data_IF_559781915411
#
_entry.id   IF_559781915411
#
_cell.length_a   1.000
_cell.length_b   1.000
_cell.length_c   1.000
_cell.angle_alpha   90.00
_cell.angle_beta   90.00
_cell.angle_gamma   90.00
#
_symmetry.space_group_name_H-M   'P 1'
#
loop_
_entity.id
_entity.type
_entity.pdbx_description
1 polymer ?
#
# COMPACT_ATOMS: atom_id res chain seq x y z
N UNK A 1 19.30 -8.54 14.87
CA UNK A 1 18.22 -8.78 14.32
C UNK A 1 18.03 -8.24 12.92
N UNK A 2 17.74 -10.02 12.36
CA UNK A 2 17.39 -9.71 10.88
C UNK A 2 16.55 -9.35 10.15
N UNK A 3 15.10 -9.18 11.21
CA UNK A 3 13.98 -7.95 11.23
C UNK A 3 14.51 -6.53 10.57
N UNK A 4 15.52 -6.12 11.18
CA UNK A 4 15.68 -4.89 10.87
C UNK A 4 16.37 -4.17 9.77
N UNK A 5 17.33 -5.36 9.04
CA UNK A 5 18.23 -5.27 8.03
C UNK A 5 17.13 -5.49 6.59
N UNK A 6 16.20 -6.40 6.59
CA UNK A 6 15.13 -6.25 5.01
C UNK A 6 14.52 -4.49 5.51
N UNK A 7 13.78 -4.44 6.53
CA UNK A 7 13.50 -3.63 6.15
C UNK A 7 13.94 -1.88 5.21
N UNK A 8 15.46 -1.72 5.98
CA UNK A 8 16.60 -0.70 5.28
C UNK A 8 16.64 -1.00 3.96
N UNK A 9 16.83 -2.31 3.55
CA UNK A 9 17.30 -3.01 2.18
C UNK A 9 15.90 -2.21 1.04
N UNK A 10 14.86 -2.21 1.72
CA UNK A 10 14.08 -2.14 0.57
C UNK A 10 13.74 -0.58 0.57
N UNK A 11 13.68 0.47 1.92
CA UNK A 11 13.47 1.77 2.16
C UNK A 11 14.92 2.19 1.54
N UNK A 12 16.37 1.94 1.86
CA UNK A 12 17.94 2.66 1.98
C UNK A 12 18.90 2.23 0.47
N UNK A 13 18.47 0.59 0.80
CA UNK A 13 19.75 -0.20 -0.55
C UNK A 13 19.36 0.01 -1.81
N UNK A 14 17.98 -0.70 -1.92
CA UNK A 14 17.74 -0.88 -3.38
C UNK A 14 17.89 0.41 -4.32
N UNK A 15 18.40 0.45 -5.39
CA UNK A 15 18.57 1.30 -6.42
C UNK A 15 17.16 1.33 -7.35
N UNK A 16 16.54 2.51 -8.46
CA UNK A 16 15.67 2.05 -9.15
C UNK A 16 15.91 1.46 -9.75
N UNK A 17 16.89 0.76 -10.31
CA UNK A 17 17.16 -0.73 -11.42
C UNK A 17 17.12 -2.17 -10.88
N UNK A 18 17.45 -1.96 -9.39
CA UNK A 18 17.11 -3.26 -8.44
C UNK A 18 15.46 -3.41 -8.20
N UNK A 19 14.96 -2.46 -8.10
CA UNK A 19 13.18 -2.20 -8.06
C UNK A 19 12.71 -2.47 -9.26
N UNK A 20 13.26 -2.20 -10.44
CA UNK A 20 12.36 -2.70 -11.57
C UNK A 20 12.88 -4.06 -11.88
N UNK A 21 14.34 -4.62 -11.84
CA UNK A 21 14.66 -6.00 -11.80
C UNK A 21 13.74 -6.50 -11.41
N UNK A 22 14.12 -6.45 -10.03
CA UNK A 22 12.92 -7.59 -9.24
C UNK A 22 11.53 -6.89 -9.49
N UNK A 23 10.51 -6.48 -9.69
CA UNK A 23 9.25 -5.97 -9.90
C UNK A 23 8.21 -6.80 -9.86
N UNK A 24 8.43 -7.81 -10.54
CA UNK A 24 7.95 -9.01 -10.87
C UNK A 24 7.68 -9.71 -9.46
N UNK A 25 8.93 -9.92 -8.74
CA UNK A 25 8.96 -10.68 -7.34
C UNK A 25 8.46 -10.03 -6.64
N UNK A 26 8.23 -8.15 -6.13
CA UNK A 26 8.06 -7.61 -5.61
C UNK A 26 6.23 -7.33 -5.59
N UNK A 27 5.75 -7.16 -6.39
CA UNK A 27 3.98 -7.42 -6.63
C UNK A 27 3.55 -8.66 -6.32
N UNK A 28 4.71 -9.73 -7.05
CA UNK A 28 3.84 -11.26 -6.55
C UNK A 28 4.04 -11.28 -5.34
N UNK A 29 4.47 -10.38 -4.27
CA UNK A 29 4.89 -10.56 -2.44
C UNK A 29 3.48 -9.94 -2.08
N UNK A 30 3.21 -8.42 -2.56
CA UNK A 30 2.10 -7.95 -2.15
C UNK A 30 1.20 -8.40 -2.17
N UNK A 31 1.15 -9.46 -3.42
CA UNK A 31 -0.33 -10.17 -3.58
C UNK A 31 -0.68 -11.15 -2.93
N UNK A 32 0.36 -12.12 -3.30
CA UNK A 32 0.08 -13.37 -2.14
C UNK A 32 0.76 -13.60 -0.85
N UNK A 33 0.71 -13.56 -0.25
CA UNK A 33 0.92 -13.98 1.17
C UNK A 33 1.49 -15.68 1.01
N UNK A 34 3.06 -15.63 1.21
CA UNK A 34 4.02 -16.37 1.03
C UNK A 34 3.34 -17.49 2.52
N UNK A 35 2.90 -18.92 1.98
CA UNK A 35 2.68 -19.69 3.41
C UNK A 35 3.46 -19.98 4.63
N UNK A 36 5.24 -19.92 4.36
CA UNK A 36 6.04 -20.30 5.23
C UNK A 36 6.12 -19.19 6.08
N UNK A 37 5.95 -17.59 5.43
CA UNK A 37 5.98 -16.33 5.92
C UNK A 37 4.84 -15.91 7.01
N UNK A 38 3.85 -16.31 7.32
CA UNK A 38 2.93 -15.66 8.00
C UNK A 38 3.21 -14.26 9.12
N UNK A 39 4.57 -14.27 9.91
CA UNK A 39 5.00 -14.24 10.44
C UNK A 39 5.49 -12.82 10.36
N UNK A 40 6.24 -12.90 8.94
CA UNK A 40 6.89 -11.58 8.34
C UNK A 40 6.03 -11.10 7.26
N UNK A 41 5.50 -12.00 6.68
CA UNK A 41 4.43 -11.57 5.17
C UNK A 41 4.18 -9.78 5.28
N UNK A 42 3.55 -9.40 6.19
CA UNK A 42 3.60 -7.80 6.73
C UNK A 42 4.98 -6.99 6.42
N UNK A 43 5.51 -7.76 6.99
CA UNK A 43 7.18 -6.62 6.86
C UNK A 43 7.63 -6.46 5.43
N UNK A 44 7.37 -7.86 4.48
CA UNK A 44 8.58 -8.24 3.07
C UNK A 44 6.96 -7.22 2.13
N UNK A 45 5.81 -7.62 2.29
CA UNK A 45 4.48 -7.18 1.88
C UNK A 45 4.72 -5.28 1.74
N UNK A 46 5.03 -4.52 2.79
CA UNK A 46 5.12 -3.62 3.13
C UNK A 46 6.49 -3.01 2.34
N UNK A 47 7.66 -3.76 2.90
CA UNK A 47 9.07 -3.23 1.80
C UNK A 47 8.79 -3.16 0.44
N UNK A 48 8.11 -4.16 -0.06
CA UNK A 48 8.33 -4.30 -1.85
C UNK A 48 6.99 -3.48 -2.20
N UNK A 49 5.54 -2.72 -1.49
CA UNK A 49 5.06 -1.51 -1.67
C UNK A 49 5.87 -0.18 -1.56
N UNK A 50 6.36 -0.07 -0.57
CA UNK A 50 7.22 0.89 -0.27
C UNK A 50 8.18 1.26 -1.40
N UNK A 51 8.97 -0.14 -1.67
CA UNK A 51 10.15 0.23 -2.90
C UNK A 51 9.55 0.27 -4.16
N UNK A 52 8.25 0.28 -4.64
CA UNK A 52 7.67 0.68 -5.52
C UNK A 52 7.05 2.26 -5.29
N UNK A 53 6.94 2.32 -4.64
CA UNK A 53 6.10 3.48 -4.45
C UNK A 53 7.18 4.85 -4.49
N UNK A 54 8.55 4.78 -3.44
CA UNK A 54 9.58 5.30 -3.55
C UNK A 54 9.97 5.80 -4.87
N UNK A 55 10.26 5.12 -6.13
CA UNK A 55 10.32 5.34 -7.50
C UNK A 55 9.24 5.81 -8.26
N UNK A 56 8.03 5.96 -8.19
CA UNK A 56 7.15 6.45 -8.23
C UNK A 56 6.47 5.32 -9.57
N UNK A 57 6.34 3.89 -9.55
CA UNK A 57 6.20 3.30 -10.41
C UNK A 57 4.41 3.58 -10.66
N UNK A 58 3.68 3.52 -11.94
CA UNK A 58 2.42 3.19 -11.89
C UNK A 58 1.54 2.31 -11.29
N UNK A 59 2.30 1.18 -11.63
CA UNK A 59 1.89 -0.24 -11.33
C UNK A 59 1.55 -0.82 -9.68
N UNK A 60 2.13 0.51 -8.92
CA UNK A 60 1.88 0.52 -7.35
C UNK A 60 1.08 1.25 -7.23
N UNK A 61 -0.03 1.80 -7.65
CA UNK A 61 -1.34 2.63 -7.41
C UNK A 61 -2.41 1.99 -6.98
N UNK A 62 -3.11 0.69 -8.07
CA UNK A 62 -3.55 -0.02 -7.85
C UNK A 62 -3.53 -1.13 -6.65
N UNK A 63 -2.01 -1.52 -6.78
CA UNK A 63 -1.73 -2.69 -5.59
C UNK A 63 -1.85 -1.78 -4.00
N UNK A 64 -1.62 -0.45 -4.05
CA UNK A 64 -2.04 0.37 -2.76
C UNK A 64 -2.99 0.08 -2.09
N UNK A 65 -4.22 -0.05 -2.98
CA UNK A 65 -5.23 -0.74 -2.34
C UNK A 65 -5.71 -1.72 -2.32
N UNK A 66 -5.71 -2.46 -3.26
CA UNK A 66 -5.59 -4.13 -3.26
C UNK A 66 -4.72 -4.61 -1.65
N UNK A 67 -3.75 -3.99 -1.16
CA UNK A 67 -2.94 -4.44 -0.05
C UNK A 67 -3.53 -3.95 0.88
N UNK A 68 -4.63 -2.75 0.86
CA UNK A 68 -4.87 -2.48 1.51
C UNK A 68 -6.17 -2.89 2.46
N UNK A 69 -7.02 -3.54 1.22
CA UNK A 69 -8.31 -4.67 1.09
C UNK A 69 -7.45 -5.75 2.32
N UNK A 70 -6.24 -6.55 1.78
CA UNK A 70 -6.36 -7.82 1.83
C UNK A 70 -5.05 -7.80 3.49
N UNK A 71 -5.06 -6.42 4.06
CA UNK A 71 -4.98 -6.78 5.22
C UNK A 71 -5.51 -7.91 6.63
N UNK A 72 -4.71 -8.33 7.80
CA UNK A 72 -5.12 -9.22 8.31
C UNK A 72 -5.69 -8.14 9.35
N UNK A 73 -6.73 -8.30 10.30
CA UNK A 73 -7.11 -7.23 11.50
C UNK A 73 -6.23 -7.17 12.11
N UNK A 74 -5.57 -7.78 12.53
CA UNK A 74 -4.73 -7.71 13.53
C UNK A 74 -3.72 -6.43 13.41
N UNK A 75 -3.89 -5.20 14.12
CA UNK A 75 -3.09 -3.83 13.60
C UNK A 75 -3.66 -3.39 11.99
N UNK A 76 -4.46 -3.81 11.78
CA UNK A 76 -5.00 -3.49 10.31
C UNK A 76 -5.32 -1.64 9.87
N UNK A 77 -5.85 -1.41 11.32
CA UNK A 77 -6.50 0.30 11.32
C UNK A 77 -5.12 1.44 11.07
N UNK A 78 -3.65 1.03 11.86
CA UNK A 78 -3.02 2.05 11.19
C UNK A 78 -2.13 1.74 10.08
N UNK A 79 -2.01 0.14 9.83
CA UNK A 79 -1.37 -0.01 8.54
C UNK A 79 -2.03 0.51 7.42
N UNK A 80 -3.29 0.35 6.92
CA UNK A 80 -4.23 1.04 6.47
C UNK A 80 -3.68 2.32 5.87
N UNK A 81 -4.12 3.53 6.94
CA UNK A 81 -3.64 4.87 7.12
C UNK A 81 -1.75 4.54 6.51
N UNK A 82 -0.78 4.06 7.26
CA UNK A 82 0.43 3.76 6.28
C UNK A 82 0.24 3.69 4.78
N UNK A 83 -0.34 2.24 4.23
CA UNK A 83 -0.67 2.27 2.80
C UNK A 83 -1.19 3.43 1.99
N UNK A 84 -2.10 4.47 2.66
CA UNK A 84 -2.67 5.27 1.85
C UNK A 84 -2.32 6.59 2.01
N UNK A 85 -1.31 6.76 2.73
CA UNK A 85 -0.19 7.80 2.66
C UNK A 85 0.24 7.59 1.90
N UNK A 86 0.88 6.17 1.04
CA UNK A 86 1.82 5.84 0.21
C UNK A 86 1.01 6.11 -1.17
N UNK A 87 -0.13 5.64 -1.46
CA UNK A 87 -1.09 5.78 -2.23
C UNK A 87 -1.56 7.61 -2.32
N UNK A 88 -1.29 8.29 -1.31
CA UNK A 88 -1.74 9.83 -1.60
C UNK A 88 -0.39 10.92 -2.20
N UNK A 89 0.43 10.07 -2.18
CA UNK A 89 1.77 10.56 -2.44
C UNK A 89 1.77 10.57 -4.06
N UNK A 90 1.01 9.79 -4.67
CA UNK A 90 0.85 10.09 -6.50
C UNK A 90 0.30 11.22 -6.73
N UNK A 91 -0.26 12.00 -5.77
CA UNK A 91 -1.73 13.05 -6.51
C UNK A 91 -2.69 12.66 -7.14
N UNK A 92 -2.72 13.78 -8.37
CA UNK A 92 -3.74 13.31 -9.24
C UNK A 92 -3.60 12.12 -9.97
N UNK A 93 -2.53 11.45 -10.01
CA UNK A 93 -2.49 10.09 -10.47
C UNK A 93 -3.22 8.62 -10.09
N UNK A 94 -3.44 9.22 -8.54
CA UNK A 94 -4.33 8.34 -7.66
C UNK A 94 -5.60 8.79 -7.57
N UNK A 95 -6.12 9.35 -8.68
CA UNK A 95 -8.00 9.33 -8.84
C UNK A 95 -8.58 8.30 -9.58
N UNK A 96 -7.75 7.61 -10.31
CA UNK A 96 -7.86 6.03 -10.86
C UNK A 96 -8.70 4.94 -10.43
N UNK A 97 -8.06 5.52 -8.65
CA UNK A 97 -8.66 4.10 -7.57
C UNK A 97 -9.44 5.14 -7.32
N UNK A 98 -9.99 5.86 -6.80
CA UNK A 98 -10.95 6.36 -6.00
C UNK A 98 -12.35 5.51 -5.83
N UNK A 99 -12.78 4.80 -7.51
CA UNK A 99 -14.11 3.69 -7.06
C UNK A 99 -13.32 2.83 -6.01
N UNK A 100 -12.87 2.40 -6.04
CA UNK A 100 -12.43 1.03 -5.86
C UNK A 100 -12.11 1.52 -3.64
N UNK A 101 -11.06 2.33 -3.85
CA UNK A 101 -10.99 3.00 -2.25
C UNK A 101 -13.04 3.66 -1.33
N UNK A 102 -13.65 4.33 -2.54
CA UNK A 102 -14.87 4.14 -1.76
C UNK A 102 -15.54 2.87 -1.57
N UNK A 103 -15.60 1.94 -2.46
CA UNK A 103 -15.86 0.59 -1.98
C UNK A 103 -15.36 0.31 -1.09
N UNK A 104 -14.08 0.34 -0.77
CA UNK A 104 -13.04 -0.26 0.37
C UNK A 104 -13.52 0.60 1.64
N UNK A 105 -13.83 1.68 1.54
CA UNK A 105 -14.31 2.83 2.91
C UNK A 105 -15.88 2.20 3.08
N UNK A 106 -17.06 1.80 2.33
CA UNK A 106 -17.93 1.20 2.87
C UNK A 106 -17.39 -0.42 3.61
N UNK A 107 -16.46 -1.44 2.93
CA UNK A 107 -16.31 -2.69 3.67
C UNK A 107 -16.05 -1.90 5.33
N UNK A 108 -14.55 -0.87 5.10
CA UNK A 108 -14.67 -0.86 6.23
C UNK A 108 -15.11 0.12 7.61
N UNK A 109 -16.58 0.35 7.07
CA UNK A 109 -17.84 0.44 7.79
C UNK A 109 -18.67 -0.56 8.37
N UNK A 110 -18.38 -1.55 7.79
CA UNK A 110 -19.25 -3.05 7.72
C UNK A 110 -18.31 -4.08 8.34
N UNK A 111 -16.82 -3.80 8.35
CA UNK A 111 -16.26 -5.56 8.25
C UNK A 111 -16.55 -6.26 10.11
N UNK A 112 -16.86 -7.16 9.18
CA UNK A 112 -17.67 -8.22 10.53
C UNK A 112 -16.13 -8.63 11.58
N UNK A 113 -16.25 -9.17 12.63
CA UNK A 113 -15.42 -9.83 13.49
C UNK A 113 -14.00 -8.74 14.05
N UNK A 114 -14.55 -7.22 13.62
CA UNK A 114 -13.58 -6.30 13.34
C UNK A 114 -14.03 -5.79 14.94
N UNK A 115 -12.93 -4.87 16.16
CA UNK A 115 -13.44 -3.68 17.15
C UNK A 115 -13.85 -2.61 16.57
N UNK A 116 -15.37 -2.02 16.98
CA UNK A 116 -15.96 -0.97 16.28
C UNK A 116 -14.63 0.41 16.71
N UNK A 117 -13.82 0.71 17.45
CA UNK A 117 -12.69 1.60 17.20
C UNK A 117 -11.54 1.44 16.12
N UNK A 118 -11.43 0.39 16.15
CA UNK A 118 -10.40 0.08 15.08
C UNK A 118 -11.17 0.69 13.61
N UNK A 119 -12.18 -0.30 13.57
CA UNK A 119 -13.33 0.20 12.37
C UNK A 119 -13.35 2.04 11.95
N UNK A 120 -14.01 2.41 12.77
CA UNK A 120 -13.55 3.75 12.92
C UNK A 120 -12.35 4.34 12.63
N UNK A 121 -11.20 4.15 13.30
CA UNK A 121 -10.22 4.71 12.91
C UNK A 121 -9.99 4.40 11.21
N UNK A 122 -9.86 2.82 10.93
CA UNK A 122 -9.38 2.39 9.95
C UNK A 122 -10.51 3.05 8.65
N UNK A 123 -11.78 3.36 8.37
CA UNK A 123 -12.51 4.01 7.92
C UNK A 123 -12.09 5.74 7.58
N UNK A 124 -11.78 6.17 8.93
CA UNK A 124 -11.71 7.58 8.95
C UNK A 124 -10.06 8.09 8.05
N UNK A 125 -8.87 6.89 8.39
CA UNK A 125 -7.63 7.01 7.35
C UNK A 125 -8.17 6.58 5.76
N UNK A 126 -9.55 6.33 5.45
CA UNK A 126 -9.83 6.03 4.23
C UNK A 126 -10.63 7.63 3.74
N UNK A 127 -11.44 7.68 4.14
CA UNK A 127 -12.00 8.95 3.84
C UNK A 127 -10.85 10.26 3.70
N UNK A 128 -10.02 10.01 4.69
CA UNK A 128 -9.11 11.16 4.85
C UNK A 128 -8.35 10.91 2.90
N UNK A 129 -7.85 9.89 3.35
CA UNK A 129 -6.93 9.94 1.71
C UNK A 129 -8.05 9.98 -0.02
N UNK A 130 -9.34 9.72 0.78
CA UNK A 130 -10.06 9.59 -0.53
C UNK A 130 -10.19 11.48 -0.51
N UNK A 131 -10.69 12.60 0.45
CA UNK A 131 -10.17 13.87 0.37
C UNK A 131 -9.05 14.25 -0.23
N UNK A 132 -7.92 13.71 0.05
CA UNK A 132 -6.88 14.25 -0.33
C UNK A 132 -6.63 13.88 -1.50
N UNK A 133 -6.97 12.53 -2.21
CA UNK A 133 -7.22 11.93 -3.55
C UNK A 133 -7.26 13.60 -4.53
N UNK A 134 -8.99 13.71 -4.01
CA UNK A 134 -9.62 14.51 -4.58
C UNK A 134 -9.47 15.68 -4.50
N UNK A 135 -8.69 16.09 -3.58
CA UNK A 135 -7.72 17.70 -3.31
C UNK A 135 -6.76 17.85 -3.88
N UNK A 136 -6.12 16.91 -4.61
CA UNK A 136 -4.87 16.64 -5.21
C UNK A 136 -4.98 18.02 -6.93
N UNK A 137 -4.05 18.63 -7.05
CA UNK A 137 -3.63 19.42 -7.93
C UNK A 137 -2.61 19.16 -8.76
N UNK A 138 -1.05 18.40 -8.25
CA UNK A 138 -0.09 17.72 -8.86
C UNK A 138 -0.12 15.99 -8.75
N UNK A 139 0.69 15.85 -10.13
CA UNK A 139 0.86 15.26 -10.83
C UNK A 139 2.54 14.72 -10.80
N UNK A 140 3.11 14.20 -9.39
CA UNK A 140 4.51 13.56 -9.84
C UNK A 140 4.85 13.20 -10.68
N UNK A 141 6.33 12.77 -11.96
CA UNK A 141 6.59 12.63 -13.21
C UNK A 141 6.10 10.85 -12.53
N UNK A 142 5.43 9.88 -13.26
CA UNK A 142 5.41 8.56 -13.27
C UNK A 142 6.49 7.55 -14.02
N UNK A 143 6.72 6.15 -13.44
CA UNK A 143 7.57 5.48 -14.55
C UNK A 143 6.73 4.13 -14.49
N UNK A 144 6.83 3.73 -15.27
CA UNK A 144 6.26 2.18 -16.17
C UNK A 144 7.48 1.61 -15.66
N UNK A 145 6.87 -0.20 -15.58
CA UNK A 145 7.33 -0.95 -15.52
C UNK A 145 7.46 -1.87 -16.54
N UNK A 146 6.31 -1.47 -17.28
CA UNK A 146 6.49 -1.62 -19.07
C UNK A 146 7.04 -0.41 -19.52
N UNK A 147 8.55 -1.68 -20.35
CA UNK A 147 8.85 -0.61 -21.27
C UNK A 147 7.95 -0.12 -22.58
#
# INVERSE_FOLDING_TARGET
>A
MARARLRDTFANLLTEEDVRALAPDLMAAIEELAPADLMFANEIRMGALQALVKYRFREAIPLCVQFARTQSKHGSQERTGVILKLLESYGIAAQEVLPELREFLEYCRTEPNFPEWARKEKAASVEAAVRAIEAAQEQPPLKSLSN
#
